data_IF_348751441054
#
_entry.id   IF_348751441054
#
_cell.length_a   1.000
_cell.length_b   1.000
_cell.length_c   1.000
_cell.angle_alpha   90.00
_cell.angle_beta   90.00
_cell.angle_gamma   90.00
#
_symmetry.space_group_name_H-M   'P 1'
#
loop_
_entity.id
_entity.type
_entity.pdbx_description
1 polymer ?
#
# COMPACT_ATOMS: atom_id res chain seq x y z
N UNK A 1 42.55 -25.73 50.86
CA UNK A 1 42.61 -25.54 49.50
C UNK A 1 40.65 -25.17 49.02
N UNK A 2 40.48 -26.49 49.32
CA UNK A 2 38.88 -26.55 49.00
C UNK A 2 37.88 -25.46 49.53
N UNK A 3 38.20 -24.86 50.47
CA UNK A 3 37.29 -23.65 51.47
C UNK A 3 37.79 -22.62 50.62
N UNK A 4 38.58 -21.94 50.67
CA UNK A 4 38.97 -20.81 49.76
C UNK A 4 38.52 -21.07 48.07
N UNK A 5 38.10 -22.13 47.47
CA UNK A 5 37.68 -21.85 46.07
C UNK A 5 35.92 -21.93 45.68
N UNK A 6 35.57 -22.58 47.16
CA UNK A 6 34.24 -22.37 47.51
C UNK A 6 33.51 -20.79 47.43
N UNK A 7 34.59 -20.32 48.59
CA UNK A 7 34.26 -18.04 48.78
C UNK A 7 34.64 -17.72 47.20
N UNK A 8 35.77 -18.07 46.60
CA UNK A 8 35.76 -17.39 45.80
C UNK A 8 34.32 -17.56 44.75
N UNK A 9 34.25 -19.28 43.97
CA UNK A 9 33.21 -19.25 43.60
C UNK A 9 31.80 -18.73 43.97
N UNK A 10 31.63 -18.47 44.95
CA UNK A 10 30.00 -17.51 45.57
C UNK A 10 30.14 -16.75 45.19
N UNK A 11 31.41 -15.34 44.96
CA UNK A 11 31.92 -14.24 45.12
C UNK A 11 31.43 -13.58 43.62
N UNK A 12 31.95 -14.85 42.59
CA UNK A 12 31.78 -14.48 41.33
C UNK A 12 30.48 -15.05 40.93
N UNK A 13 29.55 -16.00 41.29
CA UNK A 13 28.10 -15.77 41.69
C UNK A 13 27.05 -14.91 42.26
N UNK A 14 27.34 -13.75 42.84
CA UNK A 14 26.97 -12.96 43.56
C UNK A 14 26.96 -11.71 42.69
N UNK A 15 28.58 -11.47 42.09
CA UNK A 15 28.66 -10.88 41.14
C UNK A 15 28.60 -10.62 39.66
N UNK A 16 27.53 -12.16 39.11
CA UNK A 16 26.91 -11.80 38.03
C UNK A 16 25.53 -12.13 38.25
N UNK A 17 25.27 -12.43 39.37
CA UNK A 17 23.57 -12.19 39.66
C UNK A 17 23.33 -10.80 39.86
N UNK A 18 24.29 -10.07 40.53
CA UNK A 18 23.80 -8.12 40.61
C UNK A 18 24.36 -8.13 39.10
N UNK A 19 25.04 -8.22 38.45
CA UNK A 19 25.10 -7.70 36.91
C UNK A 19 23.93 -7.87 36.47
N UNK A 20 23.16 -9.36 36.14
CA UNK A 20 22.60 -9.49 35.34
C UNK A 20 20.88 -8.58 35.95
N UNK A 21 20.64 -8.82 37.61
CA UNK A 21 19.67 -7.89 38.31
C UNK A 21 19.85 -6.46 37.72
N UNK A 22 20.72 -5.85 37.33
CA UNK A 22 21.09 -4.11 37.07
C UNK A 22 20.64 -4.63 35.79
N UNK A 23 20.95 -5.44 34.56
CA UNK A 23 20.63 -5.82 33.10
C UNK A 23 19.16 -5.73 33.23
N UNK A 24 18.55 -6.36 33.86
CA UNK A 24 17.21 -6.44 34.03
C UNK A 24 16.33 -4.98 34.48
N UNK A 25 16.81 -4.84 35.55
CA UNK A 25 16.05 -3.56 36.00
C UNK A 25 16.26 -2.23 34.78
N UNK A 26 17.56 -1.98 33.90
CA UNK A 26 17.71 -1.38 32.22
C UNK A 26 16.87 -1.50 31.78
N UNK A 27 16.48 -2.64 31.24
CA UNK A 27 15.43 -3.34 30.15
C UNK A 27 14.08 -2.93 30.84
N UNK A 28 13.67 -3.48 31.85
CA UNK A 28 12.14 -2.33 32.70
C UNK A 28 12.38 -1.14 32.31
N UNK A 29 13.31 -0.17 32.52
CA UNK A 29 13.47 1.30 32.46
C UNK A 29 13.01 1.50 31.48
N UNK A 30 13.90 1.34 30.05
CA UNK A 30 13.84 1.61 28.43
C UNK A 30 12.36 1.22 28.43
N UNK A 31 12.23 -0.16 28.27
CA UNK A 31 10.63 -0.38 27.90
C UNK A 31 9.48 0.71 28.77
N UNK A 32 9.64 1.04 29.77
CA UNK A 32 8.90 2.28 30.34
C UNK A 32 9.09 3.39 29.51
N UNK A 33 10.19 3.99 29.53
CA UNK A 33 10.51 5.49 28.90
C UNK A 33 9.77 5.15 26.88
N UNK A 34 9.82 4.20 26.63
CA UNK A 34 9.58 3.85 25.43
C UNK A 34 8.39 3.92 25.59
N UNK A 35 7.44 3.36 26.66
CA UNK A 35 6.29 3.29 26.25
C UNK A 35 5.57 4.94 27.12
N UNK A 36 5.75 5.32 27.97
CA UNK A 36 5.81 6.59 27.73
C UNK A 36 6.12 7.71 26.76
N UNK A 37 7.03 7.78 26.11
CA UNK A 37 7.63 8.57 24.80
C UNK A 37 6.26 8.47 23.43
N UNK A 38 5.76 7.04 24.07
CA UNK A 38 4.62 6.36 22.94
C UNK A 38 3.30 7.19 23.31
N UNK A 39 2.85 6.87 24.50
CA UNK A 39 1.38 7.22 25.12
C UNK A 39 1.77 9.33 25.15
N UNK A 40 2.63 9.62 25.05
CA UNK A 40 2.96 11.02 24.87
C UNK A 40 2.67 11.55 23.55
N UNK A 41 3.27 10.45 22.52
CA UNK A 41 3.24 10.97 21.33
C UNK A 41 1.59 10.76 20.61
N UNK A 42 1.15 9.73 21.30
CA UNK A 42 -0.59 9.36 21.14
C UNK A 42 -1.01 10.65 21.62
N UNK A 43 -1.31 11.39 23.13
CA UNK A 43 -1.81 12.21 23.41
C UNK A 43 -1.60 13.46 22.40
N UNK A 44 -0.65 13.83 21.54
CA UNK A 44 -0.31 14.68 21.31
C UNK A 44 -0.98 15.05 19.70
N UNK A 45 -1.18 13.31 18.93
CA UNK A 45 -1.60 13.32 17.68
C UNK A 45 -3.51 13.17 18.38
N UNK A 46 -3.89 12.63 19.28
CA UNK A 46 -5.40 12.92 19.37
C UNK A 46 -5.74 14.54 19.73
N UNK A 47 -5.04 14.90 20.47
CA UNK A 47 -5.10 16.75 20.44
C UNK A 47 -5.15 17.40 19.11
N UNK A 48 -4.36 16.83 18.34
CA UNK A 48 -4.39 17.32 17.21
C UNK A 48 -5.74 17.03 16.19
N UNK A 49 -6.37 15.58 16.51
CA UNK A 49 -7.22 15.18 15.73
C UNK A 49 -8.43 16.22 16.55
N UNK A 50 -8.30 16.50 17.11
CA UNK A 50 -9.52 17.25 17.77
C UNK A 50 -9.65 18.75 17.70
N UNK A 51 -8.25 19.31 17.53
CA UNK A 51 -8.34 20.30 16.93
C UNK A 51 -8.79 20.59 16.02
N UNK A 52 -8.26 19.41 14.90
CA UNK A 52 -8.79 19.32 13.63
C UNK A 52 -10.60 19.31 13.38
N UNK A 53 -11.38 18.60 14.55
CA UNK A 53 -13.06 18.36 14.56
C UNK A 53 -13.55 19.90 14.84
N UNK A 54 -12.62 20.49 15.89
CA UNK A 54 -13.59 21.90 15.76
C UNK A 54 -13.30 22.82 15.13
N UNK A 55 -11.96 22.84 14.38
CA UNK A 55 -11.81 23.44 13.21
C UNK A 55 -12.84 23.06 12.01
N UNK A 56 -13.34 22.14 11.96
CA UNK A 56 -14.81 21.53 11.38
C UNK A 56 -15.63 22.35 11.52
N UNK A 57 -16.24 22.07 12.93
CA UNK A 57 -17.62 22.46 13.49
C UNK A 57 -17.91 23.63 13.15
N UNK A 58 -16.48 24.88 13.07
CA UNK A 58 -16.55 26.46 13.29
C UNK A 58 -17.28 26.44 11.62
N UNK A 59 -16.14 26.01 11.54
CA UNK A 59 -16.70 26.01 9.42
C UNK A 59 -17.72 26.04 8.76
N UNK A 60 -18.73 25.29 9.70
CA UNK A 60 -19.92 24.37 8.97
C UNK A 60 -21.09 25.40 9.50
N UNK A 61 -21.14 26.46 9.97
CA UNK A 61 -22.12 27.55 11.11
C UNK A 61 -22.60 28.28 9.63
N UNK A 62 -21.82 28.97 8.68
CA UNK A 62 -22.00 29.95 7.60
C UNK A 62 -22.25 29.53 6.14
N UNK A 63 -22.68 28.18 5.85
CA UNK A 63 -23.35 27.74 4.42
C UNK A 63 -23.98 26.44 4.61
N UNK A 64 -25.17 26.12 4.52
CA UNK A 64 -25.73 24.72 3.94
C UNK A 64 -25.34 24.69 2.28
N UNK A 65 -24.38 23.57 2.54
CA UNK A 65 -24.31 22.89 0.58
C UNK A 65 -23.46 21.85 1.17
N UNK A 66 -24.43 20.97 0.90
CA UNK A 66 -24.71 19.29 0.06
C UNK A 66 -23.68 18.61 -0.18
N UNK A 67 -23.56 17.46 1.04
CA UNK A 67 -22.90 16.47 1.00
C UNK A 67 -22.02 16.33 0.11
N UNK A 68 -20.93 15.22 -0.25
CA UNK A 68 -20.96 13.87 -0.40
C UNK A 68 -20.91 13.00 0.70
N UNK A 69 -21.64 12.21 1.27
CA UNK A 69 -21.32 11.03 1.73
C UNK A 69 -20.30 10.17 1.61
N UNK A 70 -19.50 10.51 2.06
CA UNK A 70 -17.94 9.43 1.94
C UNK A 70 -18.08 8.15 3.23
N UNK A 71 -19.27 7.37 2.04
CA UNK A 71 -19.38 6.32 2.92
C UNK A 71 -18.32 5.16 3.57
N UNK A 72 -18.73 5.38 5.56
CA UNK A 72 -17.67 4.27 5.74
C UNK A 72 -17.17 3.14 4.75
N UNK A 73 -15.61 2.93 4.48
CA UNK A 73 -15.18 1.84 3.91
C UNK A 73 -14.86 0.47 4.92
N UNK A 74 -15.87 0.42 6.24
CA UNK A 74 -15.92 -0.76 6.76
C UNK A 74 -16.71 -1.95 7.05
N UNK A 75 -17.50 -1.96 5.78
CA UNK A 75 -18.45 -2.75 6.17
C UNK A 75 -18.64 -3.32 4.19
N UNK A 76 -17.69 -3.88 3.46
CA UNK A 76 -17.44 -4.66 2.36
C UNK A 76 -17.07 -5.60 2.38
N UNK A 77 -15.74 -5.71 3.13
CA UNK A 77 -14.94 -7.28 3.35
C UNK A 77 -15.72 -8.43 3.97
N UNK A 78 -16.97 -8.27 5.13
CA UNK A 78 -17.75 -8.81 5.37
C UNK A 78 -18.61 -9.76 4.27
N UNK A 79 -18.98 -9.29 3.37
CA UNK A 79 -19.91 -10.17 2.44
C UNK A 79 -18.89 -11.12 1.15
N UNK A 80 -18.05 -10.79 1.39
CA UNK A 80 -16.95 -12.19 0.47
C UNK A 80 -16.72 -13.30 1.17
N UNK A 81 -17.01 -13.25 2.56
CA UNK A 81 -16.45 -14.12 3.42
C UNK A 81 -17.71 -15.19 3.89
N UNK A 82 -18.77 -14.55 3.56
CA UNK A 82 -19.68 -15.62 3.90
C UNK A 82 -20.91 -15.94 2.88
N UNK A 83 -20.34 -17.80 2.35
CA UNK A 83 -20.87 -18.17 1.77
C UNK A 83 -22.33 -17.86 1.47
N UNK A 84 -23.32 -17.86 0.24
CA UNK A 84 -24.58 -17.48 0.49
C UNK A 84 -25.12 -19.00 0.92
N UNK A 85 -26.57 -18.71 1.45
CA UNK A 85 -27.13 -19.92 2.00
C UNK A 85 -27.83 -20.82 0.70
N UNK A 86 -27.77 -21.87 1.07
CA UNK A 86 -28.23 -22.97 0.20
C UNK A 86 -29.36 -22.43 -0.81
N UNK A 87 -30.08 -21.92 -1.45
CA UNK A 87 -31.07 -21.62 -1.84
C UNK A 87 -31.53 -22.92 -2.32
N UNK A 88 -32.65 -23.60 -1.35
CA UNK A 88 -33.45 -24.66 -1.97
C UNK A 88 -34.35 -24.34 -3.45
N UNK A 89 -33.76 -25.32 -4.12
CA UNK A 89 -34.10 -25.73 -5.38
C UNK A 89 -35.50 -25.09 -5.96
N UNK A 90 -35.85 -24.22 -6.07
CA UNK A 90 -37.29 -23.72 -6.74
C UNK A 90 -37.88 -24.65 -8.29
N UNK A 91 -38.19 -25.71 -8.03
CA UNK A 91 -38.46 -26.50 -8.97
C UNK A 91 -39.85 -25.90 -9.41
N UNK A 92 -40.04 -25.05 -10.32
CA UNK A 92 -41.01 -24.15 -11.22
C UNK A 92 -40.97 -24.76 -12.84
N UNK A 93 -41.27 -25.06 -13.50
CA UNK A 93 -41.36 -24.99 -14.95
C UNK A 93 -41.18 -26.03 -15.98
N UNK A 94 -42.92 -26.64 -16.28
CA UNK A 94 -43.08 -27.41 -17.54
C UNK A 94 -42.16 -26.80 -18.72
N UNK A 95 -41.89 -28.02 -19.31
CA UNK A 95 -41.40 -26.95 -20.90
C UNK A 95 -42.64 -28.51 -21.41
N UNK A 96 -43.79 -27.93 -22.77
CA UNK A 96 -44.05 -28.69 -23.76
C UNK A 96 -43.60 -29.23 -24.39
N UNK A 97 -43.90 -30.54 -25.20
CA UNK A 97 -42.88 -31.36 -26.25
C UNK A 97 -43.19 -30.74 -27.64
N UNK A 98 -41.85 -30.74 -27.90
CA UNK A 98 -41.73 -30.19 -29.26
C UNK A 98 -40.42 -31.35 -29.73
N UNK A 99 -41.03 -32.20 -30.47
CA UNK A 99 -39.93 -33.28 -31.04
C UNK A 99 -39.24 -32.91 -32.12
N UNK A 100 -37.80 -32.07 -31.76
CA UNK A 100 -36.73 -32.07 -32.94
C UNK A 100 -35.59 -33.10 -32.49
N UNK A 101 -35.78 -34.15 -33.71
CA UNK A 101 -33.82 -34.88 -33.36
C UNK A 101 -32.82 -33.63 -33.27
N UNK A 102 -32.06 -33.40 -32.33
CA UNK A 102 -30.76 -33.03 -32.26
C UNK A 102 -30.22 -34.24 -31.94
N UNK A 103 -29.08 -34.93 -32.52
CA UNK A 103 -28.35 -36.05 -32.22
C UNK A 103 -27.30 -34.92 -31.78
N UNK A 104 -27.91 -34.85 -30.04
CA UNK A 104 -26.55 -34.52 -29.28
C UNK A 104 -25.67 -35.76 -29.22
N UNK A 105 -24.18 -35.99 -29.46
CA UNK A 105 -23.07 -36.81 -29.14
C UNK A 105 -23.49 -37.18 -27.44
N UNK A 106 -23.77 -38.29 -27.61
CA UNK A 106 -23.86 -38.89 -26.45
C UNK A 106 -22.56 -38.98 -25.73
N UNK A 107 -21.92 -38.51 -24.56
CA UNK A 107 -20.96 -38.24 -24.11
C UNK A 107 -21.51 -39.28 -22.89
N UNK A 108 -20.54 -40.26 -23.52
CA UNK A 108 -19.76 -41.54 -22.90
C UNK A 108 -20.19 -41.02 -21.38
N UNK A 109 -20.51 -41.63 -20.12
CA UNK A 109 -20.55 -41.23 -18.72
C UNK A 109 -19.25 -41.35 -18.52
N UNK A 110 -18.49 -40.45 -18.51
CA UNK A 110 -17.47 -40.19 -17.37
C UNK A 110 -17.58 -41.03 -16.10
N UNK A 111 -16.89 -42.12 -15.83
CA UNK A 111 -17.07 -42.82 -14.67
C UNK A 111 -17.26 -42.44 -13.79
N UNK A 112 -18.34 -42.86 -12.60
CA UNK A 112 -18.75 -41.84 -12.16
C UNK A 112 -18.01 -41.89 -10.45
N UNK A 113 -16.93 -40.92 -10.32
CA UNK A 113 -15.53 -40.39 -9.59
C UNK A 113 -16.24 -40.66 -8.17
N UNK A 114 -15.32 -41.48 -7.85
CA UNK A 114 -15.99 -42.21 -6.27
C UNK A 114 -16.16 -40.67 -5.58
N UNK A 115 -16.48 -40.99 -4.17
CA UNK A 115 -17.15 -39.82 -3.51
C UNK A 115 -15.73 -39.19 -2.91
N UNK A 116 -14.90 -39.74 -2.07
CA UNK A 116 -13.55 -39.04 -2.14
C UNK A 116 -12.74 -38.53 -3.30
N UNK A 117 -12.88 -38.97 -4.51
CA UNK A 117 -12.12 -38.67 -5.50
C UNK A 117 -12.45 -37.39 -5.64
N UNK A 118 -13.70 -37.17 -5.61
CA UNK A 118 -14.68 -35.37 -5.52
C UNK A 118 -14.13 -34.38 -4.46
N UNK A 119 -14.25 -35.09 -3.05
CA UNK A 119 -13.56 -34.35 -2.31
C UNK A 119 -12.20 -33.96 -2.44
N UNK A 120 -11.56 -34.92 -2.87
CA UNK A 120 -10.03 -34.19 -2.82
C UNK A 120 -10.02 -33.24 -4.15
N UNK A 121 -11.07 -33.45 -5.37
CA UNK A 121 -10.87 -32.12 -6.27
C UNK A 121 -11.52 -30.85 -5.61
N UNK A 122 -12.20 -31.06 -4.57
CA UNK A 122 -13.02 -29.68 -4.54
C UNK A 122 -11.91 -28.95 -3.19
N UNK A 123 -11.00 -29.51 -2.59
CA UNK A 123 -9.94 -29.22 -1.75
C UNK A 123 -9.04 -28.97 -2.36
N UNK A 124 -8.41 -29.60 -3.54
CA UNK A 124 -7.42 -29.22 -4.46
C UNK A 124 -7.74 -27.66 -4.95
N UNK A 125 -8.95 -27.47 -5.52
CA UNK A 125 -9.83 -26.41 -6.29
C UNK A 125 -9.86 -25.12 -5.39
N UNK A 126 -9.95 -25.36 -4.00
CA UNK A 126 -9.78 -24.66 -2.99
C UNK A 126 -8.79 -24.07 -2.43
N UNK A 127 -7.84 -25.08 -2.27
CA UNK A 127 -6.39 -24.48 -2.36
C UNK A 127 -5.61 -23.68 -3.18
N UNK A 128 -6.08 -24.34 -4.72
CA UNK A 128 -5.57 -23.71 -5.63
C UNK A 128 -6.02 -21.94 -5.58
N UNK A 129 -7.49 -21.82 -5.26
CA UNK A 129 -7.78 -20.70 -5.39
C UNK A 129 -7.48 -20.17 -4.51
N UNK A 130 -7.28 -20.08 -3.01
CA UNK A 130 -6.60 -19.64 -1.98
C UNK A 130 -5.16 -19.53 -2.56
N UNK A 131 -4.64 -19.97 -3.13
CA UNK A 131 -3.17 -19.54 -3.59
C UNK A 131 -3.34 -18.79 -4.59
N UNK A 132 -3.74 -18.89 -5.45
CA UNK A 132 -4.47 -17.85 -6.49
C UNK A 132 -4.68 -16.20 -5.69
N UNK A 133 -5.55 -16.33 -4.32
CA UNK A 133 -5.92 -14.90 -3.83
C UNK A 133 -4.78 -14.32 -2.92
N UNK A 134 -3.78 -15.26 -2.41
CA UNK A 134 -2.55 -14.76 -1.87
C UNK A 134 -1.88 -14.32 -2.64
N UNK A 135 -1.42 -15.07 -3.96
CA UNK A 135 -0.56 -14.55 -5.26
C UNK A 135 -1.37 -13.01 -5.92
N UNK A 136 -2.44 -12.88 -6.26
CA UNK A 136 -3.53 -11.78 -6.02
C UNK A 136 -2.95 -10.43 -5.12
N UNK A 137 -2.85 -11.17 -4.11
CA UNK A 137 -2.77 -10.09 -2.53
C UNK A 137 -1.53 -9.46 -2.69
N UNK A 138 0.07 -10.14 -2.63
CA UNK A 138 1.06 -10.13 -2.51
C UNK A 138 1.77 -9.39 -3.88
N UNK A 139 0.95 -9.41 -4.66
CA UNK A 139 1.66 -9.05 -6.26
C UNK A 139 0.88 -7.85 -6.94
N UNK A 140 -0.47 -7.77 -6.47
CA UNK A 140 -1.71 -6.96 -7.10
C UNK A 140 -2.09 -8.00 -8.34
N UNK A 141 -2.74 -7.22 -9.11
CA UNK A 141 -3.72 -7.82 -10.42
C UNK A 141 -3.29 -6.08 -11.44
N UNK A 142 -2.86 -7.09 -12.41
CA UNK A 142 -2.91 -6.40 -13.94
C UNK A 142 -2.14 -5.52 -13.72
N UNK A 143 -2.26 -3.87 -13.92
CA UNK A 143 -1.49 -2.33 -14.13
C UNK A 143 -0.56 -2.57 -12.75
N UNK A 144 -1.24 -2.55 -11.49
CA UNK A 144 -0.16 -2.31 -10.08
C UNK A 144 0.89 -3.31 -9.91
N UNK A 145 0.23 -4.61 -9.98
CA UNK A 145 1.99 -5.58 -10.75
C UNK A 145 2.62 -4.80 -11.31
N UNK A 146 2.77 -4.63 -12.63
CA UNK A 146 3.67 -4.17 -13.53
C UNK A 146 4.15 -2.88 -12.85
N UNK A 147 3.45 -2.04 -12.29
CA UNK A 147 4.22 -0.92 -12.11
C UNK A 147 5.10 -0.92 -10.60
N UNK A 148 4.41 -2.19 -9.69
CA UNK A 148 5.19 -2.54 -8.51
C UNK A 148 6.41 -3.29 -8.79
N UNK A 149 6.55 -3.71 -10.03
CA UNK A 149 7.52 -4.76 -10.40
C UNK A 149 8.68 -3.70 -11.32
N UNK A 150 8.37 -2.62 -11.61
CA UNK A 150 8.80 -1.31 -12.49
C UNK A 150 9.81 -0.70 -11.04
N UNK A 151 9.15 -0.72 -10.17
CA UNK A 151 9.54 -0.04 -9.12
C UNK A 151 10.64 -0.64 -8.32
N UNK A 152 10.12 -2.04 -7.68
CA UNK A 152 11.19 -3.11 -7.44
C UNK A 152 12.48 -2.97 -8.48
N UNK A 153 12.15 -3.11 -9.61
CA UNK A 153 13.52 -3.53 -10.71
C UNK A 153 13.84 -2.55 -10.16
N UNK A 154 14.05 -0.96 -10.07
CA UNK A 154 14.06 0.24 -10.02
C UNK A 154 14.97 0.56 -8.70
N UNK A 155 14.45 0.02 -7.59
CA UNK A 155 14.66 -0.01 -6.05
C UNK A 155 16.23 -1.08 -6.41
N UNK A 156 16.10 -2.13 -6.70
CA UNK A 156 17.09 -2.87 -6.83
C UNK A 156 18.59 -2.44 -7.20
N UNK A 157 18.14 -1.73 -8.73
CA UNK A 157 19.57 -1.28 -9.31
C UNK A 157 20.23 0.23 -8.52
N UNK A 158 18.81 0.86 -8.11
CA UNK A 158 19.46 1.79 -7.15
C UNK A 158 20.49 1.52 -5.74
N UNK A 159 19.82 0.26 -5.02
CA UNK A 159 20.37 -0.67 -4.31
C UNK A 159 22.20 -1.05 -4.83
N UNK A 160 22.08 -1.47 -6.07
CA UNK A 160 23.17 -2.28 -6.88
C UNK A 160 24.64 -1.06 -6.95
N UNK A 161 23.81 0.00 -7.38
CA UNK A 161 24.40 1.47 -7.45
C UNK A 161 25.27 2.02 -6.33
N UNK A 162 24.47 1.88 -4.99
CA UNK A 162 24.79 2.23 -3.92
C UNK A 162 25.64 1.70 -3.07
N UNK A 163 25.39 0.00 -3.35
CA UNK A 163 27.01 -0.66 -2.78
C UNK A 163 27.93 -0.49 -4.07
N UNK A 164 27.80 -0.15 -4.69
CA UNK A 164 29.25 0.76 -5.94
C UNK A 164 29.79 0.97 -5.87
N UNK A 165 28.85 2.35 -5.14
CA UNK A 165 29.97 3.54 -4.75
C UNK A 165 30.34 3.79 -3.27
N UNK A 166 29.54 2.69 -1.95
CA UNK A 166 30.41 2.21 -0.54
C UNK A 166 31.37 1.58 -0.94
N UNK A 167 31.63 0.67 -2.03
CA UNK A 167 32.43 -0.30 -1.94
C UNK A 167 33.95 0.36 -2.73
N UNK A 168 33.34 1.56 -3.16
CA UNK A 168 34.46 2.69 -4.23
C UNK A 168 35.02 3.64 -2.70
N UNK A 169 34.07 4.23 -2.03
CA UNK A 169 34.27 4.52 -1.18
C UNK A 169 35.06 4.29 0.24
N UNK A 170 35.21 3.01 0.60
CA UNK A 170 35.33 2.16 1.88
C UNK A 170 36.91 1.54 1.25
N UNK A 171 37.11 1.27 0.06
CA UNK A 171 38.19 0.14 -0.66
C UNK A 171 39.15 1.39 -1.75
N UNK A 172 38.75 2.48 -2.23
CA UNK A 172 39.01 3.76 -2.95
C UNK A 172 39.01 2.81 -4.12
N UNK A 173 38.27 1.84 -4.41
CA UNK A 173 38.31 1.53 -5.82
C UNK A 173 36.99 0.33 -5.89
N UNK A 174 36.56 -0.39 -7.03
CA UNK A 174 35.79 -1.36 -7.50
C UNK A 174 36.04 -2.54 -7.02
N UNK A 175 36.03 -3.28 -6.21
CA UNK A 175 35.86 -4.62 -5.55
C UNK A 175 35.83 -6.07 -7.12
N UNK A 176 36.56 -6.50 -7.88
CA UNK A 176 36.67 -7.59 -8.44
C UNK A 176 35.52 -8.60 -7.52
N UNK A 177 34.70 -9.68 -8.41
CA UNK A 177 34.36 -10.49 -8.05
C UNK A 177 34.99 -11.45 -6.99
N UNK A 178 34.89 -11.37 -6.21
CA UNK A 178 35.69 -12.77 -5.11
C UNK A 178 36.50 -12.06 -4.33
N UNK A 179 37.06 -10.78 -4.65
CA UNK A 179 37.89 -9.96 -4.02
C UNK A 179 37.94 -9.80 -2.50
N UNK A 180 36.64 -9.44 -1.95
CA UNK A 180 35.99 -9.27 -0.78
C UNK A 180 36.63 -10.70 -0.06
N UNK A 181 35.85 -11.74 -0.62
CA UNK A 181 35.52 -13.25 0.29
C UNK A 181 37.62 -13.70 0.30
N UNK A 182 38.75 -12.93 -0.18
CA UNK A 182 39.62 -13.23 0.12
C UNK A 182 40.31 -12.28 1.14
N UNK A 183 39.76 -11.58 1.89
CA UNK A 183 40.32 -10.63 2.73
C UNK A 183 40.14 -11.56 3.72
N UNK A 184 41.10 -11.30 5.06
CA UNK A 184 40.91 -11.21 6.65
C UNK A 184 39.76 -11.41 6.88
N UNK A 185 39.26 -12.64 7.71
CA UNK A 185 38.14 -12.78 8.51
C UNK A 185 37.67 -11.45 8.99
N UNK A 186 38.94 -10.92 10.10
CA UNK A 186 38.86 -9.78 11.04
C UNK A 186 38.35 -8.23 10.42
N UNK A 187 39.09 -8.48 9.02
CA UNK A 187 38.76 -7.18 7.72
C UNK A 187 37.71 -7.30 6.81
N UNK A 188 37.36 -8.10 6.68
CA UNK A 188 36.15 -8.40 6.32
C UNK A 188 35.02 -7.95 7.03
N UNK A 189 34.62 -8.06 8.60
CA UNK A 189 34.05 -7.74 9.23
C UNK A 189 33.97 -6.40 9.18
N UNK A 190 34.84 -5.77 9.57
CA UNK A 190 35.30 -4.23 9.32
C UNK A 190 34.80 -3.42 7.94
N UNK A 191 35.42 -3.68 7.34
CA UNK A 191 34.76 -3.17 5.68
C UNK A 191 33.32 -3.50 5.83
N UNK A 192 32.94 -4.62 5.78
CA UNK A 192 31.18 -4.86 5.58
C UNK A 192 30.68 -4.15 6.44
N UNK A 193 31.04 -3.55 7.67
CA UNK A 193 30.09 -2.89 8.62
C UNK A 193 30.14 -1.27 8.04
N UNK A 194 32.11 -1.16 7.70
CA UNK A 194 32.11 0.18 7.07
C UNK A 194 30.65 0.58 5.41
N UNK A 195 30.93 -0.40 5.14
CA UNK A 195 30.18 -0.35 3.61
C UNK A 195 28.51 -0.67 3.93
N UNK A 196 28.19 -1.20 5.03
CA UNK A 196 26.91 -0.99 5.45
C UNK A 196 26.41 0.37 5.83
N UNK A 197 27.37 0.98 6.87
CA UNK A 197 27.38 2.76 7.58
C UNK A 197 27.26 3.24 6.18
N UNK A 198 28.02 3.49 5.26
CA UNK A 198 28.11 4.38 3.75
C UNK A 198 26.61 4.31 3.14
N UNK A 199 26.23 2.95 3.36
CA UNK A 199 24.96 2.42 2.00
C UNK A 199 23.69 2.41 3.24
N UNK A 200 23.76 2.89 4.68
CA UNK A 200 22.65 3.21 5.22
C UNK A 200 22.29 4.64 5.38
N UNK A 201 23.03 5.63 5.11
CA UNK A 201 23.67 6.78 4.61
C UNK A 201 23.20 7.68 3.49
N UNK A 202 23.73 6.38 2.62
CA UNK A 202 22.93 6.97 1.07
C UNK A 202 21.45 6.52 0.64
N UNK A 203 20.85 5.62 1.84
CA UNK A 203 19.76 5.47 1.76
C UNK A 203 18.81 6.72 2.14
N UNK A 204 19.17 7.13 3.57
CA UNK A 204 18.82 7.85 4.29
C UNK A 204 18.68 9.65 3.52
N UNK A 205 19.95 9.97 2.63
CA UNK A 205 20.17 11.06 1.94
C UNK A 205 18.82 10.97 1.10
N UNK A 206 18.73 9.48 0.11
CA UNK A 206 17.55 9.73 -0.88
C UNK A 206 16.20 9.78 -0.22
N UNK A 207 15.84 9.40 0.72
CA UNK A 207 14.49 9.16 1.63
C UNK A 207 13.91 10.65 2.04
N UNK A 208 15.38 11.61 2.76
CA UNK A 208 15.24 13.03 3.12
C UNK A 208 15.11 13.58 1.46
N UNK A 209 15.89 13.07 0.69
CA UNK A 209 15.43 14.03 -0.93
C UNK A 209 14.23 13.93 -1.26
N UNK A 210 13.42 12.54 -0.98
CA UNK A 210 11.90 12.16 -1.83
C UNK A 210 11.07 12.95 -0.60
N UNK A 211 11.22 12.93 0.18
CA UNK A 211 10.69 13.63 1.71
C UNK A 211 10.20 15.62 0.83
N UNK A 212 11.75 15.77 0.56
CA UNK A 212 11.92 17.23 0.52
C UNK A 212 10.99 17.69 -1.14
N UNK A 213 10.89 16.83 -1.52
CA UNK A 213 10.56 16.74 -3.33
C UNK A 213 8.65 16.35 -3.32
N UNK A 214 8.28 15.85 -2.10
CA UNK A 214 7.10 15.40 -2.07
C UNK A 214 6.32 17.08 -1.15
N UNK A 215 7.05 17.14 -0.82
CA UNK A 215 6.55 18.85 0.07
C UNK A 215 7.03 19.70 -0.94
N UNK A 216 7.62 19.91 -1.79
CA UNK A 216 7.61 20.97 -2.94
C UNK A 216 6.64 20.71 -3.84
N UNK A 217 6.21 19.22 -4.42
CA UNK A 217 4.86 19.16 -4.91
C UNK A 217 3.32 19.76 -4.46
N UNK A 218 3.30 19.07 -3.08
CA UNK A 218 1.90 19.76 -2.16
C UNK A 218 2.41 21.32 -2.28
N UNK A 219 2.86 22.05 -2.29
CA UNK A 219 3.35 23.40 -2.11
C UNK A 219 2.96 24.13 -3.50
N UNK A 220 3.63 23.41 -4.61
CA UNK A 220 2.86 23.30 -5.91
C UNK A 220 1.64 23.42 -6.77
N UNK A 221 0.89 22.57 -6.22
CA UNK A 221 -0.29 22.36 -6.36
C UNK A 221 -1.25 23.08 -5.57
N UNK A 222 -0.79 23.65 -4.07
CA UNK A 222 -1.50 24.85 -3.19
C UNK A 222 -1.88 26.07 -4.26
N UNK A 223 -0.48 26.63 -4.50
CA UNK A 223 0.12 27.25 -5.43
C UNK A 223 -1.09 27.64 -6.37
N UNK A 224 -1.39 26.72 -7.18
CA UNK A 224 -1.55 26.59 -8.51
C UNK A 224 -3.21 26.48 -8.23
N UNK A 225 -3.78 26.02 -7.30
CA UNK A 225 -5.10 25.77 -6.76
C UNK A 225 -5.81 27.24 -6.46
N UNK A 226 -4.68 28.26 -5.40
CA UNK A 226 -5.06 29.36 -5.45
C UNK A 226 -5.37 30.28 -6.42
N UNK A 227 -4.39 30.05 -7.62
CA UNK A 227 -4.25 30.61 -8.80
C UNK A 227 -5.79 30.57 -9.85
N UNK A 228 -5.81 29.27 -10.23
CA UNK A 228 -7.05 29.17 -10.25
C UNK A 228 -8.02 29.48 -9.96
N UNK A 229 -8.32 29.64 -8.60
CA UNK A 229 -9.69 30.09 -7.90
C UNK A 229 -9.80 31.55 -8.30
N UNK A 230 -8.43 32.62 -8.36
CA UNK A 230 -9.13 34.01 -9.39
C UNK A 230 -9.24 33.96 -10.66
N UNK A 231 -8.83 32.97 -11.42
CA UNK A 231 -9.28 32.77 -13.24
C UNK A 231 -10.45 32.69 -13.41
N UNK A 232 -11.75 32.19 -12.64
CA UNK A 232 -12.64 31.91 -12.37
C UNK A 232 -13.89 33.03 -11.90
N UNK A 233 -13.58 34.03 -11.89
CA UNK A 233 -14.21 35.27 -11.87
C UNK A 233 -14.40 35.75 -12.98
N UNK A 234 -13.88 35.93 -13.43
CA UNK A 234 -13.48 37.31 -14.87
C UNK A 234 -14.13 36.09 -15.74
N UNK A 235 -14.50 35.14 -16.23
CA UNK A 235 -15.31 34.15 -17.16
C UNK A 235 -16.15 34.23 -17.07
N UNK A 236 -16.91 34.71 -15.75
CA UNK A 236 -18.42 35.45 -15.98
C UNK A 236 -18.82 36.49 -16.66
N UNK A 237 -17.99 37.06 -16.69
CA UNK A 237 -18.22 38.38 -18.13
C UNK A 237 -18.24 38.32 -19.56
N UNK A 238 -18.11 37.03 -19.94
CA UNK A 238 -17.38 36.43 -21.45
C UNK A 238 -18.44 35.71 -21.71
N UNK A 239 -19.28 35.04 -21.27
CA UNK A 239 -20.61 34.45 -21.32
C UNK A 239 -21.73 34.85 -21.67
N UNK A 240 -21.74 36.21 -21.63
CA UNK A 240 -22.90 36.77 -21.93
C UNK A 240 -23.33 37.48 -23.96
N UNK A 241 -21.94 37.59 -23.85
CA UNK A 241 -21.69 38.31 -25.20
C UNK A 241 -21.59 37.27 -26.71
N UNK A 242 -21.38 36.04 -26.41
CA UNK A 242 -21.63 34.73 -27.56
C UNK A 242 -22.96 34.30 -27.84
N UNK A 243 -23.83 34.70 -26.31
CA UNK A 243 -25.47 34.25 -26.67
C UNK A 243 -26.27 35.09 -27.65
N UNK A 244 -25.61 36.34 -28.02
CA UNK A 244 -26.41 37.47 -28.60
C UNK A 244 -25.95 36.90 -30.27
N UNK A 245 -25.38 35.76 -30.53
CA UNK A 245 -24.81 35.88 -31.90
C UNK A 245 -25.00 34.75 -32.63
N UNK A 246 -25.48 33.67 -31.75
CA UNK A 246 -26.36 32.35 -32.12
C UNK A 246 -27.73 32.85 -32.37
N UNK A 247 -28.10 33.31 -31.83
CA UNK A 247 -29.96 33.83 -32.07
C UNK A 247 -30.14 34.73 -33.69
N UNK A 248 -29.21 34.98 -33.99
CA UNK A 248 -29.06 36.02 -35.03
C UNK A 248 -28.83 34.84 -36.53
N UNK A 249 -27.90 33.90 -36.12
CA UNK A 249 -28.05 32.90 -37.17
C UNK A 249 -29.37 32.19 -37.82
N UNK A 250 -29.67 31.89 -36.71
CA UNK A 250 -31.01 31.14 -36.57
C UNK A 250 -31.95 31.68 -37.41
N UNK A 251 -32.43 32.66 -37.44
CA UNK A 251 -33.43 33.63 -37.81
C UNK A 251 -33.13 33.89 -39.67
N UNK A 252 -31.62 33.87 -40.02
CA UNK A 252 -31.65 33.96 -41.18
C UNK A 252 -31.28 32.77 -42.03
N UNK A 253 -31.65 31.54 -41.47
CA UNK A 253 -31.81 29.99 -41.89
C UNK A 253 -33.20 30.06 -42.20
N UNK A 254 -34.25 30.72 -41.48
CA UNK A 254 -35.45 30.12 -41.85
C UNK A 254 -36.07 30.95 -42.86
N UNK A 255 -35.80 32.04 -43.48
CA UNK A 255 -36.02 32.66 -44.53
C UNK A 255 -35.89 32.24 -46.05
N UNK A 256 -34.57 31.19 -46.16
CA UNK A 256 -34.47 30.83 -47.49
C UNK A 256 -35.28 29.61 -47.71
N UNK A 257 -36.19 28.81 -47.54
CA UNK A 257 -37.31 27.72 -47.17
C UNK A 257 -38.12 28.35 -48.11
N UNK A 258 -38.79 29.13 -48.73
CA UNK A 258 -39.94 29.80 -49.80
C UNK A 258 -39.83 29.34 -51.30
N UNK A 259 -39.58 28.04 -51.88
CA UNK A 259 -39.82 27.70 -53.04
C UNK A 259 -40.98 28.32 -53.96
N UNK A 260 -40.79 28.92 -54.91
CA UNK A 260 -42.28 29.78 -55.69
C UNK A 260 -42.37 28.30 -56.87
N UNK A 261 -43.32 28.03 -57.03
CA UNK A 261 -44.18 26.99 -58.17
C UNK A 261 -43.83 27.09 -59.49
#
# INVERSE_FOLDING_TARGET
MFLSQQADDRRRYEDERMYLEDQVEEERKRRQEAEQEASARMEAMQREIEELREQKTRTKSAAPSIAPSIMTLESTISHYLIPPPPTAAVTRGTPTPSPRRSLVPTRSPTPAKTPEKRTDQVIQDFLARVSMSFKNLAHGEGKQRSDLDKETKQKILQHKDDVKLAERQVFGRQLKAGEFDQLPHAEKLIKSDQIMAVIKELIQNRRNGDLKQGTKMKKRKKENAKNGKNKGKDLKSFSASTRVLAEKSFLLLSLMTIEPS
#
